data_IF_372625459578
#
_entry.id   IF_372625459578
#
_cell.length_a   1.000
_cell.length_b   1.000
_cell.length_c   1.000
_cell.angle_alpha   90.00
_cell.angle_beta   90.00
_cell.angle_gamma   90.00
#
_symmetry.space_group_name_H-M   'P 1'
#
loop_
_entity.id
_entity.type
_entity.pdbx_description
1 polymer ?
#
# COMPACT_ATOMS: atom_id res chain seq x y z
N UNK A 1 -18.03 3.62 25.09
CA UNK A 1 -18.64 4.25 23.67
C UNK A 1 -17.72 5.03 22.93
N UNK A 2 -16.83 5.94 23.71
CA UNK A 2 -15.95 6.92 23.33
C UNK A 2 -15.05 6.48 22.28
N UNK A 3 -14.35 5.39 23.24
CA UNK A 3 -13.11 4.97 21.96
C UNK A 3 -12.99 4.61 20.87
N UNK A 4 -13.99 3.75 20.94
CA UNK A 4 -14.12 3.09 19.46
C UNK A 4 -15.35 4.16 18.11
N UNK A 5 -15.51 5.24 18.87
CA UNK A 5 -15.78 6.20 17.98
C UNK A 5 -15.38 6.61 17.30
N UNK A 6 -13.87 7.63 18.26
CA UNK A 6 -12.77 8.08 18.26
C UNK A 6 -11.97 7.46 17.35
N UNK A 7 -11.70 5.86 17.16
CA UNK A 7 -10.77 5.05 16.83
C UNK A 7 -11.64 5.11 15.19
N UNK A 8 -12.53 5.19 14.71
CA UNK A 8 -13.14 4.87 13.07
C UNK A 8 -13.20 6.27 12.85
N UNK A 9 -13.60 7.61 13.91
CA UNK A 9 -13.12 9.23 13.43
C UNK A 9 -11.82 9.10 12.68
N UNK A 10 -11.13 8.56 13.49
CA UNK A 10 -9.20 8.62 12.83
C UNK A 10 -8.84 7.63 11.77
N UNK A 11 -9.66 6.56 12.11
CA UNK A 11 -9.21 5.59 10.68
C UNK A 11 -10.15 6.74 9.48
N UNK A 12 -11.35 7.13 9.11
CA UNK A 12 -11.61 8.05 8.34
C UNK A 12 -11.15 9.13 8.34
N UNK A 13 -10.28 10.03 8.82
CA UNK A 13 -9.34 10.71 8.64
C UNK A 13 -8.05 10.27 7.92
N UNK A 14 -7.34 8.93 8.74
CA UNK A 14 -6.40 8.56 8.02
C UNK A 14 -6.83 8.53 6.30
N UNK A 15 -7.70 7.81 6.14
CA UNK A 15 -8.18 7.23 4.48
C UNK A 15 -8.47 8.69 3.88
N UNK A 16 -8.95 9.91 4.38
CA UNK A 16 -8.82 11.02 3.69
C UNK A 16 -7.34 11.98 3.10
N UNK A 17 -6.15 11.69 4.58
CA UNK A 17 -5.23 11.81 4.45
C UNK A 17 -4.75 10.79 3.01
N UNK A 18 -4.66 9.77 3.24
CA UNK A 18 -4.23 9.12 2.22
C UNK A 18 -4.23 9.46 1.02
N UNK A 19 -5.70 9.79 0.05
CA UNK A 19 -6.14 10.17 -0.96
C UNK A 19 -5.71 11.52 -1.00
N UNK A 20 -5.77 12.14 -0.33
CA UNK A 20 -5.05 13.72 -0.24
C UNK A 20 -3.60 13.44 -0.59
N UNK A 21 -3.35 12.81 0.01
CA UNK A 21 -1.21 12.51 -0.09
C UNK A 21 -1.14 11.98 -1.94
N UNK A 22 -2.37 11.45 -2.71
CA UNK A 22 -1.98 11.58 -4.02
C UNK A 22 -2.12 12.52 -4.94
N UNK A 23 -2.70 13.50 -4.06
CA UNK A 23 -2.88 14.48 -5.04
C UNK A 23 -1.78 16.07 -4.52
N UNK A 24 -1.10 15.51 -3.61
CA UNK A 24 0.10 16.73 -3.40
C UNK A 24 1.36 16.09 -4.19
N UNK A 25 1.40 15.71 -5.39
CA UNK A 25 2.54 15.57 -5.99
C UNK A 25 3.64 14.68 -5.09
N UNK A 26 3.41 14.01 -4.44
CA UNK A 26 4.43 13.10 -3.99
C UNK A 26 5.11 12.32 -5.23
N UNK A 27 6.36 11.77 -4.95
CA UNK A 27 6.76 10.67 -5.83
C UNK A 27 6.08 9.76 -6.31
N UNK A 28 5.82 8.81 -7.37
CA UNK A 28 5.02 7.63 -7.37
C UNK A 28 5.49 6.22 -6.50
N UNK A 29 6.78 6.43 -5.65
CA UNK A 29 7.32 5.78 -5.50
C UNK A 29 7.36 6.12 -3.71
N UNK A 30 7.08 6.96 -2.94
CA UNK A 30 6.76 7.26 -1.75
C UNK A 30 5.12 7.69 -1.64
N UNK A 31 4.49 6.58 -0.95
CA UNK A 31 3.34 6.71 -1.14
C UNK A 31 2.86 5.87 -0.10
N UNK A 32 1.76 6.00 0.76
CA UNK A 32 1.37 5.07 1.69
C UNK A 32 0.65 3.86 1.63
N UNK A 33 0.00 3.61 0.50
CA UNK A 33 -0.92 2.90 -0.59
C UNK A 33 -0.45 1.23 0.12
N UNK A 34 0.81 0.57 0.11
CA UNK A 34 1.15 0.01 0.59
C UNK A 34 1.18 -0.85 1.96
N UNK A 35 1.42 0.54 2.84
CA UNK A 35 1.21 0.38 4.16
C UNK A 35 -0.20 0.71 4.55
N UNK A 36 -1.48 1.14 3.94
CA UNK A 36 -2.64 0.96 3.58
C UNK A 36 -2.88 -0.45 3.59
N UNK A 37 -2.37 -0.93 2.48
CA UNK A 37 -3.01 -2.61 2.21
C UNK A 37 -2.39 -3.30 3.51
N UNK A 38 -1.08 -3.29 3.92
CA UNK A 38 -0.92 -3.83 5.11
C UNK A 38 -1.48 -3.77 6.59
N UNK A 39 -1.44 -2.45 6.54
CA UNK A 39 -2.98 -2.13 7.95
C UNK A 39 -4.59 -1.96 7.61
N UNK A 40 -4.93 -2.17 6.91
CA UNK A 40 -6.34 -2.92 6.86
C UNK A 40 -6.81 -3.81 7.16
N UNK A 41 -6.20 -4.64 7.99
CA UNK A 41 -6.64 -5.77 9.54
C UNK A 41 -6.51 -5.30 10.31
N UNK A 42 -5.90 -4.07 10.75
CA UNK A 42 -6.45 -3.60 12.10
C UNK A 42 -7.59 -2.32 12.56
N UNK A 43 -8.03 -2.33 11.23
CA UNK A 43 -9.19 -0.94 11.36
C UNK A 43 -10.49 -1.80 10.99
N UNK A 44 -10.44 -2.73 10.30
CA UNK A 44 -11.95 -3.56 10.34
C UNK A 44 -11.53 -5.15 10.01
N UNK A 45 -12.80 -6.36 11.45
CA UNK A 45 -13.03 -7.41 11.11
C UNK A 45 -13.46 -7.75 9.38
N UNK A 46 -14.25 -6.95 8.77
CA UNK A 46 -14.93 -7.34 7.59
C UNK A 46 -13.45 -7.87 6.33
N UNK A 47 -13.62 -8.89 6.12
CA UNK A 47 -12.59 -9.61 5.16
C UNK A 47 -12.89 -9.25 3.35
N UNK A 48 -13.82 -8.37 3.36
CA UNK A 48 -14.13 -7.68 2.08
C UNK A 48 -13.51 -5.95 2.39
N UNK A 49 -13.89 -5.18 3.32
CA UNK A 49 -12.96 -4.01 3.38
C UNK A 49 -11.80 -4.27 3.80
N UNK A 50 -10.93 -5.29 4.39
CA UNK A 50 -9.47 -5.48 4.52
C UNK A 50 -8.95 -5.60 2.93
N UNK A 51 -9.50 -6.23 2.05
CA UNK A 51 -8.82 -6.54 0.48
C UNK A 51 -9.45 -4.95 -0.67
N UNK A 52 -10.26 -4.61 -0.23
CA UNK A 52 -10.75 -4.07 -1.45
C UNK A 52 -10.86 -2.56 -0.70
N UNK A 53 -10.60 -2.11 0.42
CA UNK A 53 -10.56 -1.00 0.92
C UNK A 53 -9.14 0.15 0.49
N UNK A 54 -7.87 -0.66 0.19
CA UNK A 54 -7.13 -0.12 -0.44
C UNK A 54 -7.38 0.48 -1.92
N UNK A 55 -7.49 -0.99 -2.82
CA UNK A 55 -7.76 -0.69 -4.00
C UNK A 55 -9.00 0.45 -4.48
N UNK A 56 -9.96 0.44 -3.56
CA UNK A 56 -11.22 1.29 -4.05
C UNK A 56 -10.16 2.87 -3.64
N UNK A 57 -9.48 3.21 -2.31
CA UNK A 57 -8.76 4.53 -3.19
C UNK A 57 -7.59 4.69 -4.31
N UNK A 58 -7.39 3.62 -4.90
CA UNK A 58 -6.91 3.65 -5.99
C UNK A 58 -7.77 3.97 -7.63
N UNK A 59 -8.48 3.03 -7.22
CA UNK A 59 -10.16 3.07 -7.91
C UNK A 59 -10.11 4.29 -8.69
N UNK A 60 -10.87 5.30 -7.33
CA UNK A 60 -11.32 6.56 -7.09
C UNK A 60 -10.38 7.47 -7.75
N UNK A 61 -8.94 7.30 -6.88
CA UNK A 61 -7.78 8.30 -7.43
C UNK A 61 -7.17 8.43 -8.86
N UNK A 62 -7.11 7.06 -9.55
CA UNK A 62 -6.24 6.70 -11.00
C UNK A 62 -6.95 8.11 -11.81
N UNK A 63 -8.18 7.82 -12.51
CA UNK A 63 -8.91 8.30 -13.11
C UNK A 63 -8.92 9.82 -13.22
N UNK A 64 -8.21 10.91 -12.15
CA UNK A 64 -7.94 12.05 -11.70
C UNK A 64 -6.57 12.39 -11.60
N UNK A 65 -5.33 11.29 -11.73
CA UNK A 65 -3.78 11.76 -11.73
C UNK A 65 -3.43 10.81 -13.17
N UNK A 66 -4.64 10.32 -13.88
CA UNK A 66 -4.14 9.69 -15.58
C UNK A 66 -3.62 8.37 -14.89
N UNK A 67 -4.06 7.19 -16.44
CA UNK A 67 -4.04 6.10 -16.60
C UNK A 67 -2.87 5.64 -17.07
N UNK A 68 -2.23 4.34 -16.63
CA UNK A 68 -0.94 3.83 -17.03
C UNK A 68 -1.34 2.33 -17.46
N UNK A 69 -0.21 1.79 -18.13
CA UNK A 69 -0.06 0.17 -18.51
C UNK A 69 -0.08 -0.59 -17.60
N UNK A 70 0.67 -0.42 -16.41
CA UNK A 70 0.88 -1.08 -15.73
C UNK A 70 -0.51 -1.05 -14.59
N UNK A 71 -1.09 -0.21 -14.29
CA UNK A 71 -2.08 -0.43 -13.39
C UNK A 71 -2.74 -1.16 -12.75
N UNK A 72 -3.24 -1.80 -13.67
CA UNK A 72 -3.73 -3.31 -13.32
C UNK A 72 -2.95 -4.28 -12.42
N UNK A 73 -1.57 -4.28 -13.08
CA UNK A 73 -0.82 -5.38 -11.93
C UNK A 73 -0.19 -4.44 -10.44
N UNK A 74 -0.06 -3.13 -10.62
CA UNK A 74 -0.20 -2.57 -9.20
C UNK A 74 -1.80 -2.91 -8.69
N UNK A 75 -2.70 -2.48 -9.23
CA UNK A 75 -3.62 -3.33 -8.17
C UNK A 75 -3.77 -4.92 -7.90
N UNK A 76 -3.15 -5.47 -8.43
CA UNK A 76 -2.80 -6.47 -8.49
C UNK A 76 -1.84 -7.02 -7.35
N UNK A 77 -0.50 -6.18 -6.89
CA UNK A 77 0.23 -5.88 -6.11
C UNK A 77 -0.55 -5.72 -4.74
N UNK A 78 -1.25 -5.07 -4.80
CA UNK A 78 -1.87 -4.21 -3.33
C UNK A 78 -3.25 -5.04 -3.21
N UNK A 79 -3.50 -5.60 -3.83
CA UNK A 79 -4.74 -6.82 -3.57
C UNK A 79 -4.06 -7.55 -3.42
N UNK A 80 -2.86 -8.32 -3.42
CA UNK A 80 -2.11 -9.70 -2.65
C UNK A 80 -1.70 -9.38 -1.16
N UNK A 81 -1.11 -8.16 -1.02
CA UNK A 81 -0.33 -7.51 -0.04
C UNK A 81 -1.48 -7.61 0.61
N UNK A 82 -3.01 -6.80 0.61
CA UNK A 82 -4.00 -6.89 1.47
C UNK A 82 -4.54 -8.28 1.88
N UNK A 83 -4.50 -9.65 1.24
CA UNK A 83 -4.62 -10.53 1.29
C UNK A 83 -3.60 -11.36 2.21
N UNK A 84 -2.52 -11.08 1.97
CA UNK A 84 -1.42 -11.63 2.88
C UNK A 84 -1.65 -10.86 4.38
N UNK A 85 -2.10 -9.51 4.56
CA UNK A 85 -2.37 -8.73 5.47
C UNK A 85 -3.46 -9.81 6.52
N UNK A 86 -4.59 -9.65 5.89
CA UNK A 86 -6.05 -10.26 6.24
C UNK A 86 -5.75 -11.80 6.66
N UNK A 87 -4.71 -12.51 6.41
CA UNK A 87 -4.02 -13.98 6.71
C UNK A 87 -3.68 -14.26 7.71
N UNK A 88 -3.47 -13.35 8.45
CA UNK A 88 -2.47 -13.81 10.01
C UNK A 88 -3.67 -13.75 10.60
N UNK A 89 -3.55 -14.64 11.84
CA UNK A 89 -4.44 -15.15 13.07
C UNK A 89 -4.38 -13.83 14.64
N UNK A 90 -3.42 -13.05 14.04
CA UNK A 90 -2.98 -12.18 14.95
C UNK A 90 -2.69 -10.93 14.40
N UNK A 91 -3.19 -9.32 14.42
CA UNK A 91 -2.38 -8.31 13.59
C UNK A 91 -1.69 -7.78 15.08
N UNK A 92 -0.50 -7.73 14.78
CA UNK A 92 0.79 -7.19 15.59
C UNK A 92 1.76 -6.24 14.78
N UNK A 93 2.49 -5.55 15.31
CA UNK A 93 3.82 -4.58 14.42
C UNK A 93 4.47 -5.69 13.31
N UNK A 94 4.90 -6.68 14.15
CA UNK A 94 5.74 -7.95 13.01
C UNK A 94 4.87 -8.30 12.35
N UNK A 95 3.74 -8.26 12.40
CA UNK A 95 2.94 -9.10 10.92
C UNK A 95 3.24 -8.28 9.88
N UNK A 96 2.89 -6.63 10.24
CA UNK A 96 2.68 -5.25 9.55
C UNK A 96 3.36 -5.09 8.79
N UNK A 97 4.69 -5.15 9.43
CA UNK A 97 5.98 -4.94 8.63
C UNK A 97 6.41 -6.29 8.12
N UNK A 98 6.26 -7.22 7.83
CA UNK A 98 6.51 -8.43 7.57
C UNK A 98 5.43 -8.38 6.10
N UNK A 99 4.12 -8.01 6.35
CA UNK A 99 3.29 -7.46 4.77
C UNK A 99 3.72 -6.49 4.15
N UNK A 100 4.09 -5.48 4.55
CA UNK A 100 4.68 -4.16 4.01
C UNK A 100 5.83 -4.92 3.33
N UNK A 101 6.88 -5.57 3.71
CA UNK A 101 7.98 -6.30 3.02
C UNK A 101 7.63 -7.35 1.78
N UNK A 102 6.48 -7.97 2.22
CA UNK A 102 5.92 -9.21 1.33
C UNK A 102 5.30 -8.39 0.00
N UNK A 103 4.58 -7.05 0.29
CA UNK A 103 4.30 -6.44 -0.84
C UNK A 103 5.28 -5.65 -1.57
N UNK A 104 5.87 -5.38 -1.06
CA UNK A 104 7.25 -4.77 -1.95
C UNK A 104 8.06 -5.45 -2.57
N UNK A 105 8.62 -6.37 -2.35
CA UNK A 105 8.65 -8.05 -2.94
C UNK A 105 7.74 -8.38 -3.97
N UNK A 106 6.62 -8.22 -3.49
CA UNK A 106 5.48 -8.80 -4.55
C UNK A 106 5.47 -7.61 -6.01
N UNK A 107 5.86 -6.15 -5.81
CA UNK A 107 5.92 -5.25 -6.16
C UNK A 107 6.80 -5.41 -6.94
N UNK A 108 8.26 -5.52 -6.74
CA UNK A 108 9.48 -5.11 -7.12
C UNK A 108 9.57 -6.40 -8.09
N UNK A 109 8.84 -7.53 -8.15
CA UNK A 109 8.67 -8.75 -8.88
C UNK A 109 7.64 -8.70 -10.15
N UNK A 110 6.55 -8.17 -9.88
CA UNK A 110 5.73 -7.90 -10.85
C UNK A 110 4.85 -6.75 -11.88
N UNK A 111 5.54 -5.46 -10.78
CA UNK A 111 5.29 -4.47 -11.71
C UNK A 111 6.75 -3.99 -12.32
N UNK A 112 7.77 -4.09 -12.25
CA UNK A 112 8.44 -4.66 -13.01
C UNK A 112 8.97 -5.40 -14.40
N UNK A 113 8.39 -6.34 -13.97
CA UNK A 113 7.95 -7.42 -15.34
C UNK A 113 6.86 -6.66 -16.20
N UNK A 114 5.97 -6.01 -15.70
CA UNK A 114 4.72 -5.39 -16.73
C UNK A 114 5.61 -4.27 -17.26
N UNK A 115 6.68 -3.74 -16.62
CA UNK A 115 7.03 -2.45 -17.30
C UNK A 115 7.77 -3.27 -18.42
N UNK A 116 8.68 -3.95 -18.14
CA UNK A 116 9.33 -4.77 -19.34
C UNK A 116 8.85 -4.88 -20.32
N UNK A 117 7.78 -5.86 -19.77
CA UNK A 117 6.50 -6.63 -20.93
C UNK A 117 6.21 -5.52 -21.99
N UNK A 118 5.54 -4.61 -21.37
CA UNK A 118 4.83 -3.32 -21.31
C UNK A 118 5.68 -2.24 -22.90
N UNK A 119 7.33 -2.72 -22.66
CA UNK A 119 8.03 -1.79 -23.35
C UNK A 119 8.57 -0.86 -23.05
N UNK A 120 7.98 -0.25 -22.14
CA UNK A 120 8.31 1.30 -21.12
C UNK A 120 10.14 1.49 -20.85
N UNK A 121 10.57 -0.06 -20.46
CA UNK A 121 12.12 -0.65 -20.39
C UNK A 121 12.55 -0.51 -21.98
N UNK A 122 13.84 0.03 -22.33
CA UNK A 122 14.19 -0.10 -23.36
C UNK A 122 15.43 -1.45 -22.94
N UNK A 123 15.56 -1.43 -21.78
CA UNK A 123 16.77 -2.97 -21.55
C UNK A 123 15.67 -4.25 -21.20
N UNK A 124 16.87 -4.95 -21.29
CA UNK A 124 16.79 -6.32 -21.06
C UNK A 124 16.00 -6.85 -19.81
N UNK A 125 14.84 -7.53 -19.36
CA UNK A 125 14.36 -8.15 -18.54
C UNK A 125 15.40 -7.92 -17.39
N UNK A 126 16.89 -8.53 -16.82
CA UNK A 126 17.28 -8.57 -15.98
C UNK A 126 17.80 -6.94 -15.23
N UNK A 127 18.19 -6.07 -16.77
CA UNK A 127 18.62 -5.19 -16.48
C UNK A 127 17.51 -4.21 -15.85
N UNK A 128 16.47 -4.37 -16.25
CA UNK A 128 15.45 -3.83 -16.14
C UNK A 128 15.19 -4.00 -14.41
N UNK A 129 14.88 -5.37 -13.76
CA UNK A 129 15.20 -5.30 -12.41
C UNK A 129 16.04 -4.16 -11.41
N UNK A 130 17.03 -4.71 -11.91
CA UNK A 130 18.44 -4.04 -11.28
C UNK A 130 18.16 -2.43 -11.02
N UNK A 131 17.80 -1.60 -12.43
CA UNK A 131 17.41 -0.51 -12.60
C UNK A 131 16.23 -0.35 -11.81
N UNK A 132 15.45 -0.96 -11.24
CA UNK A 132 14.33 -0.87 -10.32
C UNK A 132 14.90 -0.93 -8.94
N UNK A 133 15.58 -1.48 -8.60
CA UNK A 133 15.82 -1.16 -7.19
C UNK A 133 16.22 0.43 -6.40
N UNK A 134 16.13 1.42 -7.14
CA UNK A 134 16.54 2.38 -6.18
C UNK A 134 14.73 3.28 -6.55
N UNK A 135 14.54 2.97 -7.31
CA UNK A 135 12.34 3.17 -7.61
C UNK A 135 11.87 1.96 -5.81
N UNK A 136 12.52 1.26 -5.97
CA UNK A 136 11.89 0.03 -5.06
C UNK A 136 12.14 0.16 -3.82
N UNK A 137 13.71 0.69 -3.55
CA UNK A 137 13.80 0.96 -1.96
C UNK A 137 13.39 2.46 -1.46
N UNK A 138 12.84 3.23 -2.45
CA UNK A 138 12.07 4.80 -1.77
C UNK A 138 10.30 3.82 -1.44
N UNK A 139 9.90 2.69 -2.63
CA UNK A 139 8.70 2.10 -2.14
C UNK A 139 8.63 1.56 -0.85
N UNK A 140 9.96 0.94 -0.54
CA UNK A 140 10.39 0.41 0.60
C UNK A 140 10.30 1.23 2.19
N UNK A 141 11.32 2.51 1.75
CA UNK A 141 11.13 3.54 2.96
C UNK A 141 9.90 3.53 3.57
N UNK A 142 8.90 4.76 2.58
CA UNK A 142 7.65 4.78 2.78
C UNK A 142 6.61 3.87 3.20
N UNK A 143 7.17 2.81 2.65
CA UNK A 143 5.75 1.80 3.71
C UNK A 143 6.39 1.26 4.93
N UNK A 144 7.35 1.19 5.15
CA UNK A 144 8.12 1.33 6.76
C UNK A 144 7.63 2.55 7.29
N UNK A 145 7.52 3.89 6.83
CA UNK A 145 7.25 4.69 7.61
C UNK A 145 5.96 5.31 7.79
N UNK A 146 5.20 4.94 6.87
CA UNK A 146 3.79 4.94 7.17
C UNK A 146 3.40 3.43 7.62
N UNK A 147 3.86 2.46 7.84
CA UNK A 147 3.10 1.91 8.58
C UNK A 147 3.66 1.80 10.15
N UNK A 148 4.55 2.40 10.21
CA UNK A 148 4.88 2.58 11.60
C UNK A 148 4.47 3.96 12.08
N UNK A 149 3.89 4.85 11.37
CA UNK A 149 3.10 5.65 11.51
C UNK A 149 1.80 5.84 11.83
N UNK A 150 0.97 4.49 11.07
CA UNK A 150 -0.53 4.06 11.47
C UNK A 150 -0.75 3.16 12.71
N UNK A 151 0.57 2.37 12.62
CA UNK A 151 0.57 1.33 14.06
C UNK A 151 0.70 2.27 15.25
N UNK A 152 2.08 3.69 15.61
CA UNK A 152 1.93 4.02 16.48
C UNK A 152 0.33 4.83 16.54
N UNK A 153 -0.22 5.50 15.73
CA UNK A 153 -1.71 6.27 15.74
C UNK A 153 -2.55 4.99 16.70
N UNK A 154 -2.54 4.28 15.84
CA UNK A 154 -3.59 3.44 16.79
C UNK A 154 -2.96 2.92 18.30
N UNK A 155 -1.89 2.93 18.44
CA UNK A 155 -1.95 2.75 19.71
C UNK A 155 -1.85 3.96 20.97
N UNK A 156 -2.09 4.70 20.48
CA UNK A 156 -2.29 6.19 20.87
C UNK A 156 -3.84 6.28 21.44
N UNK A 157 -4.44 6.06 19.69
CA UNK A 157 -5.92 6.45 19.93
C UNK A 157 -6.68 5.06 19.92
N UNK A 158 -6.60 3.97 19.65
CA UNK A 158 -7.39 2.81 20.19
C UNK A 158 -6.97 2.51 21.94
N UNK A 159 -6.08 3.31 22.84
CA UNK A 159 -6.54 2.89 24.50
C UNK A 159 -7.00 3.51 24.56
#
# INVERSE_FOLDING_TARGET
MNNFKEFLRASWLLMFCLILSRFLGLPANFTPILACAAFTPFLTENKILQRFLPLGILLVTDPFLGLYSEMPVVYLCILLTSIIAGSFQNYNFKNLIFTGLMGVGTWHLFVNFAVWYSGHSTNDLFNTYILAMPFDFRLLLSTLVFSLLFYSLRNVLGK
#
